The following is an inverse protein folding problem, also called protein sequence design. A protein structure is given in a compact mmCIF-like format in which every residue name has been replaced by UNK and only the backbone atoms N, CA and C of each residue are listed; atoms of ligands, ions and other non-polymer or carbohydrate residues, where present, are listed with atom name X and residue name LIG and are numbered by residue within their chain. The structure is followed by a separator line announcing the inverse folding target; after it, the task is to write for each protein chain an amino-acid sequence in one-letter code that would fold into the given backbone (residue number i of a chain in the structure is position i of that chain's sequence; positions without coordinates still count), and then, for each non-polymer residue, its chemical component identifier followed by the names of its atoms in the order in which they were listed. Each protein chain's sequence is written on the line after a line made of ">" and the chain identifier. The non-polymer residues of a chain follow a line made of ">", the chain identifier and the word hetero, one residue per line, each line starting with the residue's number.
data_IF_621073862954
#
_entry.id   IF_621073862954
#
_cell.length_a   1.000
_cell.length_b   1.000
_cell.length_c   1.000
_cell.angle_alpha   90.00
_cell.angle_beta   90.00
_cell.angle_gamma   90.00
#
_symmetry.space_group_name_H-M   'P 1'
#
loop_
_entity.id
_entity.type
_entity.pdbx_description
1 polymer ?
#
# COMPACT_ATOMS: atom_id res chain seq x y z
N UNK A 1 -21.76 -3.13 24.54
CA UNK A 1 -20.95 -2.46 22.95
C UNK A 1 -19.34 -2.72 23.56
N UNK A 2 -18.77 -3.20 22.56
CA UNK A 2 -17.28 -3.00 22.54
C UNK A 2 -16.89 -0.85 22.79
N UNK A 3 -16.38 -0.98 23.41
CA UNK A 3 -15.74 0.53 24.15
C UNK A 3 -15.45 1.28 22.49
N UNK A 4 -15.70 2.09 21.82
CA UNK A 4 -15.15 3.04 21.11
C UNK A 4 -13.98 4.14 21.40
N UNK A 5 -13.20 3.28 20.45
CA UNK A 5 -11.61 3.84 20.35
C UNK A 5 -11.57 5.28 19.93
N UNK A 6 -11.05 5.94 20.55
CA UNK A 6 -11.07 7.26 20.28
C UNK A 6 -9.01 7.55 19.77
N UNK A 7 -9.21 7.98 18.41
CA UNK A 7 -7.69 8.38 17.84
C UNK A 7 -7.58 9.71 17.25
N UNK A 8 -6.29 10.19 17.92
CA UNK A 8 -6.88 11.56 17.78
C UNK A 8 -6.04 11.62 16.45
N UNK A 9 -6.85 12.21 15.24
CA UNK A 9 -7.16 12.46 13.71
C UNK A 9 -5.93 13.55 13.34
N UNK A 10 -5.13 14.12 14.23
CA UNK A 10 -4.20 15.52 14.08
C UNK A 10 -2.71 14.76 14.57
N UNK A 11 -2.75 13.69 15.09
CA UNK A 11 -1.45 13.34 15.16
C UNK A 11 -0.94 12.67 14.03
N UNK A 12 0.37 12.05 14.08
CA UNK A 12 1.13 11.69 12.63
C UNK A 12 1.38 12.11 11.39
N UNK A 13 0.91 11.35 10.64
CA UNK A 13 0.27 11.72 9.08
C UNK A 13 -0.88 13.12 8.94
N UNK A 14 -1.54 12.96 9.95
CA UNK A 14 -2.83 13.42 10.24
C UNK A 14 -4.10 13.05 9.60
N UNK A 15 -4.64 11.62 10.27
CA UNK A 15 -5.50 10.80 9.87
C UNK A 15 -5.89 10.18 8.91
N UNK A 16 -4.67 10.49 7.59
CA UNK A 16 -5.23 9.65 6.06
C UNK A 16 -4.84 8.03 6.12
N UNK A 17 -4.00 8.36 6.78
CA UNK A 17 -3.60 6.44 7.02
C UNK A 17 -4.39 5.99 7.74
N UNK A 18 -4.37 6.56 9.05
CA UNK A 18 -5.44 6.19 10.22
C UNK A 18 -6.83 5.41 9.94
N UNK A 19 -7.40 6.35 8.74
CA UNK A 19 -8.76 6.20 8.25
C UNK A 19 -8.67 4.66 7.69
N UNK A 20 -6.97 4.26 6.71
CA UNK A 20 -6.72 2.92 6.11
C UNK A 20 -6.49 2.14 6.78
N UNK A 21 -6.35 1.87 7.88
CA UNK A 21 -5.57 1.13 8.82
C UNK A 21 -6.88 0.09 9.31
N UNK A 22 -7.74 0.29 10.14
CA UNK A 22 -8.57 -0.59 10.98
C UNK A 22 -9.55 -0.72 10.69
N UNK A 23 -10.84 -0.22 9.91
CA UNK A 23 -12.27 -0.32 9.92
C UNK A 23 -12.90 -1.38 10.03
N UNK A 24 -12.40 -2.62 8.67
CA UNK A 24 -13.41 -3.90 8.53
C UNK A 24 -13.01 -4.74 9.83
N UNK A 25 -11.79 -5.11 10.26
CA UNK A 25 -11.46 -6.39 10.17
C UNK A 25 -11.53 -6.69 11.46
N UNK A 26 -11.17 -5.72 12.96
CA UNK A 26 -11.74 -6.23 14.09
C UNK A 26 -12.83 -5.84 15.00
N UNK A 27 -13.96 -5.60 14.47
CA UNK A 27 -15.44 -5.54 14.57
C UNK A 27 -15.43 -4.25 16.41
N UNK A 28 -14.63 -3.75 16.16
CA UNK A 28 -14.48 -2.68 17.14
C UNK A 28 -14.84 -1.52 16.97
N UNK A 29 -15.68 -0.55 17.33
CA UNK A 29 -16.42 1.03 17.13
C UNK A 29 -14.97 1.72 16.97
N UNK A 30 -14.77 2.54 16.65
CA UNK A 30 -13.69 3.93 16.57
C UNK A 30 -14.73 5.44 16.10
N UNK A 31 -13.91 6.37 16.74
CA UNK A 31 -14.06 7.65 16.10
C UNK A 31 -12.88 8.51 16.05
N UNK A 32 -12.37 9.05 15.01
CA UNK A 32 -11.26 10.12 14.60
C UNK A 32 -11.81 11.39 14.37
N UNK A 33 -11.88 12.12 16.00
CA UNK A 33 -12.08 13.54 15.66
C UNK A 33 -10.53 14.29 15.03
N UNK A 34 -10.52 15.21 14.82
CA UNK A 34 -9.64 16.03 13.94
C UNK A 34 -8.71 15.74 12.86
N UNK A 35 -9.33 15.52 11.68
CA UNK A 35 -8.62 14.58 10.89
C UNK A 35 -8.32 16.18 10.08
N UNK A 36 -6.83 15.65 10.09
CA UNK A 36 -5.69 16.71 8.93
C UNK A 36 -6.09 17.93 9.75
N UNK A 37 -5.73 17.93 10.66
CA UNK A 37 -6.26 19.85 11.41
C UNK A 37 -5.15 20.56 11.24
N UNK A 38 -3.98 20.31 11.24
CA UNK A 38 -2.92 20.43 10.90
C UNK A 38 -2.12 21.05 9.68
N UNK A 39 -3.05 20.26 8.27
CA UNK A 39 -2.88 20.09 6.95
C UNK A 39 -3.56 21.44 6.40
N UNK A 40 -3.43 21.80 5.24
CA UNK A 40 -2.97 23.55 4.83
C UNK A 40 -4.89 23.02 4.69
N UNK A 41 -5.53 22.00 3.86
CA UNK A 41 -6.31 21.48 3.52
C UNK A 41 -7.06 20.65 4.57
N UNK A 42 -7.54 21.17 5.87
CA UNK A 42 -7.99 19.94 6.88
C UNK A 42 -9.29 18.99 6.64
N UNK A 43 -9.97 18.34 7.39
CA UNK A 43 -10.70 16.90 7.19
C UNK A 43 -10.21 15.89 6.13
N UNK A 44 -11.38 14.58 5.61
CA UNK A 44 -11.17 14.32 4.63
C UNK A 44 -11.16 14.60 3.35
N UNK A 45 -10.54 14.06 2.49
CA UNK A 45 -10.34 14.31 1.52
C UNK A 45 -10.95 13.54 0.44
N UNK A 46 -10.98 13.82 -1.09
CA UNK A 46 -12.13 12.44 -1.57
C UNK A 46 -11.01 11.01 -1.75
N UNK A 47 -9.77 10.32 -1.41
CA UNK A 47 -8.97 9.77 -1.37
C UNK A 47 -9.39 9.16 0.09
N UNK A 48 -9.52 9.29 1.19
CA UNK A 48 -9.75 9.61 2.59
C UNK A 48 -11.41 9.11 2.66
N UNK A 49 -12.11 9.41 2.09
CA UNK A 49 -13.83 9.27 2.27
C UNK A 49 -14.33 7.87 1.02
N UNK A 50 -13.31 8.09 0.30
CA UNK A 50 -13.71 7.06 -0.90
C UNK A 50 -12.81 5.17 0.01
N UNK A 51 -12.09 5.58 1.00
CA UNK A 51 -11.58 4.46 1.75
C UNK A 51 -12.52 4.24 3.07
N UNK A 52 -13.16 5.34 3.26
CA UNK A 52 -14.20 4.63 4.68
C UNK A 52 -15.37 4.32 4.11
N UNK A 53 -15.82 4.94 2.48
CA UNK A 53 -16.80 4.37 2.14
C UNK A 53 -16.43 2.92 1.55
N UNK A 54 -15.60 2.41 1.13
CA UNK A 54 -15.48 1.19 0.76
C UNK A 54 -15.25 0.37 1.94
N UNK A 55 -14.76 1.10 3.23
CA UNK A 55 -14.31 -0.13 4.31
C UNK A 55 -16.00 -0.45 4.99
N UNK A 56 -16.30 0.87 5.28
CA UNK A 56 -18.36 0.52 5.02
C UNK A 56 -18.93 -0.34 4.47
N UNK A 57 -18.72 -0.38 3.19
CA UNK A 57 -19.65 -1.19 2.23
C UNK A 57 -18.92 -2.38 2.62
N UNK A 58 -18.02 -3.11 2.81
CA UNK A 58 -17.45 -4.47 2.82
C UNK A 58 -17.62 -4.88 4.27
N UNK A 59 -18.18 -3.91 5.21
CA UNK A 59 -18.44 -4.50 6.50
C UNK A 59 -20.13 -4.54 6.90
N UNK A 60 -20.70 -3.53 6.36
CA UNK A 60 -22.08 -2.97 6.73
C UNK A 60 -21.95 -1.78 7.37
N UNK A 61 -20.91 -1.31 7.98
CA UNK A 61 -21.10 -0.29 8.94
C UNK A 61 -21.94 0.65 8.75
N UNK A 62 -22.82 1.45 10.56
CA UNK A 62 -22.87 2.56 10.60
C UNK A 62 -21.89 3.72 10.34
N UNK A 63 -21.76 4.78 9.69
CA UNK A 63 -21.04 5.90 9.28
C UNK A 63 -21.17 7.33 9.86
N UNK A 64 -20.52 7.46 10.56
CA UNK A 64 -21.21 9.32 11.15
C UNK A 64 -19.44 10.03 10.79
N UNK A 65 -20.40 11.15 9.70
CA UNK A 65 -19.13 12.13 9.11
C UNK A 65 -18.45 11.83 7.76
N UNK A 66 -18.85 10.54 7.49
CA UNK A 66 -18.12 10.27 6.12
C UNK A 66 -18.78 11.16 4.60
N UNK A 67 -18.17 12.90 4.77
CA UNK A 67 -18.40 13.50 3.98
C UNK A 67 -16.91 14.43 3.66
N UNK A 68 -16.71 15.13 2.61
CA UNK A 68 -15.79 15.66 2.24
C UNK A 68 -15.30 16.58 3.24
N UNK A 69 -14.36 17.25 3.50
CA UNK A 69 -14.14 17.76 4.63
C UNK A 69 -14.65 17.67 5.96
N UNK A 70 -14.79 16.55 6.01
CA UNK A 70 -15.41 16.15 7.33
C UNK A 70 -14.11 16.22 8.44
N UNK A 71 -14.15 17.32 9.59
CA UNK A 71 -13.39 16.88 10.53
C UNK A 71 -13.00 15.72 11.48
N UNK A 72 -14.48 15.36 11.48
CA UNK A 72 -14.19 13.72 12.19
C UNK A 72 -14.62 12.84 11.72
N UNK A 73 -14.86 11.40 11.89
CA UNK A 73 -15.64 9.87 11.31
C UNK A 73 -15.28 9.47 12.54
N UNK A 74 -17.09 8.60 12.90
CA UNK A 74 -17.46 7.45 13.40
C UNK A 74 -17.56 6.72 13.14
N UNK A 75 -17.24 5.25 13.09
CA UNK A 75 -17.57 4.00 12.33
C UNK A 75 -17.72 2.67 12.77
N UNK A 76 -18.96 2.34 13.37
CA UNK A 76 -19.52 1.34 13.70
C UNK A 76 -19.62 -0.09 12.69
N UNK A 77 -17.94 -0.94 12.80
CA UNK A 77 -18.51 -1.97 11.77
C UNK A 77 -19.21 -2.87 12.26
N UNK A 78 -20.10 -3.92 11.16
CA UNK A 78 -20.62 -5.22 10.97
C UNK A 78 -19.58 -6.17 10.88
N UNK A 79 -19.99 -7.03 10.71
CA UNK A 79 -19.22 -8.57 10.17
C UNK A 79 -18.74 -8.26 8.52
N UNK A 80 -17.43 -8.31 8.63
CA UNK A 80 -16.63 -8.39 7.21
C UNK A 80 -17.80 -9.37 6.18
N UNK A 81 -18.28 -9.05 5.02
CA UNK A 81 -18.84 -10.30 3.63
C UNK A 81 -18.37 -10.05 2.75
N UNK A 82 -17.86 -11.47 2.40
CA UNK A 82 -17.47 -11.79 1.13
C UNK A 82 -18.62 -11.42 -0.46
N UNK A 83 -18.18 -11.12 -1.34
CA UNK A 83 -19.00 -10.89 -2.10
C UNK A 83 -18.46 -10.19 -3.78
N UNK A 84 -19.04 -9.28 -4.18
CA UNK A 84 -18.79 -8.51 -5.15
C UNK A 84 -18.76 -6.94 -5.44
N UNK A 85 -17.96 -6.15 -5.00
CA UNK A 85 -17.90 -5.04 -4.56
C UNK A 85 -17.45 -4.04 -5.69
N UNK A 86 -18.42 -2.84 -5.69
CA UNK A 86 -17.76 -2.21 -7.04
C UNK A 86 -17.25 -0.60 -6.38
N UNK A 87 -15.94 0.07 -6.83
CA UNK A 87 -15.69 1.44 -5.95
C UNK A 87 -15.43 2.47 -7.12
N UNK A 88 -15.92 3.46 -7.07
CA UNK A 88 -16.02 4.60 -7.92
C UNK A 88 -15.22 5.64 -7.29
N UNK A 89 -13.88 6.00 -7.42
CA UNK A 89 -13.53 6.97 -6.96
C UNK A 89 -13.63 8.29 -8.47
N UNK A 90 -13.72 9.23 -7.54
CA UNK A 90 -13.52 10.41 -8.33
C UNK A 90 -12.18 11.20 -8.71
N UNK A 91 -11.82 11.46 -10.09
CA UNK A 91 -10.60 11.96 -10.65
C UNK A 91 -10.02 11.24 -10.07
N UNK A 92 -8.48 11.61 -10.21
CA UNK A 92 -7.55 10.78 -9.84
C UNK A 92 -6.98 10.02 -8.58
N UNK A 93 -8.07 9.97 -7.79
CA UNK A 93 -8.10 9.10 -6.61
C UNK A 93 -7.36 7.92 -6.41
N UNK A 94 -6.15 7.33 -5.84
CA UNK A 94 -5.54 5.98 -5.73
C UNK A 94 -6.60 5.06 -5.30
N UNK A 95 -6.84 4.59 -6.96
CA UNK A 95 -7.52 2.98 -6.62
C UNK A 95 -6.93 2.29 -5.81
N UNK A 96 -5.26 2.50 -5.69
CA UNK A 96 -4.62 1.07 -4.84
C UNK A 96 -5.01 1.08 -3.71
N UNK A 97 -4.63 2.21 -2.91
CA UNK A 97 -4.90 2.62 -1.62
C UNK A 97 -6.38 1.99 -1.17
N UNK A 98 -7.57 2.33 -1.59
CA UNK A 98 -8.53 1.30 -1.10
C UNK A 98 -8.50 0.14 -1.62
N UNK A 99 -8.03 -0.19 -2.75
CA UNK A 99 -8.06 -1.87 -2.68
C UNK A 99 -6.86 -2.00 -1.19
N UNK A 100 -5.97 -1.70 -0.79
CA UNK A 100 -5.07 -1.76 0.52
C UNK A 100 -5.82 -1.76 1.48
N UNK A 101 -7.24 -1.22 1.67
CA UNK A 101 -7.90 -0.88 2.85
C UNK A 101 -8.58 -1.98 2.75
N UNK A 102 -9.69 -2.52 1.70
CA UNK A 102 -10.26 -3.93 1.94
C UNK A 102 -9.85 -4.81 1.71
N UNK A 103 -8.83 -5.69 1.04
CA UNK A 103 -8.16 -6.65 0.25
C UNK A 103 -8.14 -7.59 1.91
N UNK A 104 -7.04 -7.09 2.69
CA UNK A 104 -7.16 -7.30 4.12
C UNK A 104 -8.26 -7.92 5.05
N UNK A 105 -8.79 -6.83 5.07
CA UNK A 105 -10.27 -7.46 5.89
C UNK A 105 -11.17 -8.57 5.10
N UNK A 106 -11.67 -8.21 3.69
CA UNK A 106 -12.35 -9.19 2.71
C UNK A 106 -11.58 -10.53 2.70
N UNK A 107 -10.42 -10.84 3.07
CA UNK A 107 -9.53 -12.00 3.33
C UNK A 107 -10.26 -12.77 4.24
N UNK A 108 -10.39 -11.88 5.50
CA UNK A 108 -10.90 -12.76 6.69
C UNK A 108 -12.02 -12.90 6.34
N UNK A 109 -13.06 -12.84 5.47
CA UNK A 109 -14.47 -13.57 5.53
C UNK A 109 -14.26 -14.60 4.67
N UNK A 110 -14.95 -16.16 5.22
CA UNK A 110 -15.56 -17.16 4.81
C UNK A 110 -15.32 -17.61 3.52
N UNK A 111 -15.82 -16.61 2.27
CA UNK A 111 -15.77 -16.37 1.02
C UNK A 111 -14.76 -15.69 0.09
N UNK A 112 -14.82 -16.14 -0.75
CA UNK A 112 -13.79 -15.33 -2.09
C UNK A 112 -14.99 -13.85 -2.10
N UNK A 113 -13.78 -12.82 -2.75
CA UNK A 113 -14.40 -11.49 -2.74
C UNK A 113 -13.37 -10.86 -4.53
N UNK A 114 -14.79 -10.30 -5.19
CA UNK A 114 -14.40 -9.54 -6.42
C UNK A 114 -14.55 -8.33 -6.29
N UNK A 115 -13.76 -7.36 -6.72
CA UNK A 115 -13.19 -6.09 -6.65
C UNK A 115 -13.02 -5.49 -7.94
N UNK A 116 -13.92 -4.71 -8.62
CA UNK A 116 -13.50 -3.62 -9.58
C UNK A 116 -13.42 -1.92 -9.03
N UNK A 117 -12.64 -0.95 -9.44
CA UNK A 117 -11.96 -0.29 -8.95
C UNK A 117 -11.78 0.65 -9.94
N UNK A 118 -12.20 1.95 -10.10
CA UNK A 118 -12.39 3.31 -11.10
C UNK A 118 -11.49 4.35 -10.39
N UNK A 119 -10.58 5.19 -10.88
CA UNK A 119 -10.10 5.88 -10.47
C UNK A 119 -9.03 6.40 -10.71
N UNK A 120 -7.43 6.90 -10.28
CA UNK A 120 -5.92 7.02 -10.81
C UNK A 120 -5.30 5.62 -10.29
N UNK A 121 -5.04 4.94 -11.24
CA UNK A 121 -3.92 3.66 -10.73
C UNK A 121 -2.60 4.14 -10.67
N UNK A 122 -1.85 5.04 -11.35
CA UNK A 122 -0.03 5.71 -12.02
C UNK A 122 -0.61 7.29 -11.07
N UNK A 123 -0.90 7.28 -9.47
CA UNK A 123 -1.32 8.35 -9.19
C UNK A 123 -0.06 9.30 -7.83
N UNK A 124 0.55 10.34 -7.76
CA UNK A 124 1.56 10.95 -6.71
C UNK A 124 0.96 10.19 -5.02
N UNK A 125 1.77 10.31 -4.79
CA UNK A 125 1.73 9.96 -3.23
C UNK A 125 0.96 8.75 -2.54
N UNK A 126 0.97 7.78 -3.45
CA UNK A 126 0.41 6.54 -3.63
C UNK A 126 1.11 5.88 -4.18
N UNK A 127 0.79 3.93 -3.86
CA UNK A 127 1.84 2.88 -4.50
C UNK A 127 0.72 3.12 -6.09
N UNK A 128 1.60 2.98 -7.01
CA UNK A 128 1.26 2.46 -7.99
C UNK A 128 0.61 0.85 -8.40
N UNK A 129 0.16 0.65 -9.67
CA UNK A 129 -0.69 -0.28 -9.66
C UNK A 129 0.04 -1.92 -9.71
N UNK A 130 1.33 -1.20 -10.87
CA UNK A 130 2.81 -1.98 -10.71
C UNK A 130 3.12 -2.65 -9.52
N UNK A 131 3.56 -1.56 -8.44
CA UNK A 131 3.85 -1.52 -6.93
C UNK A 131 3.19 -2.57 -6.70
N UNK A 132 1.95 -2.10 -5.75
CA UNK A 132 0.70 -3.08 -5.59
C UNK A 132 0.62 -4.87 -6.06
N UNK A 133 0.61 -5.05 -7.44
CA UNK A 133 0.14 -6.61 -7.87
C UNK A 133 1.80 -7.15 -7.78
N UNK A 134 3.36 -6.44 -7.63
CA UNK A 134 4.07 -7.16 -7.95
C UNK A 134 5.33 -7.21 -7.10
N UNK A 135 4.98 -6.07 -5.65
CA UNK A 135 6.06 -5.90 -4.72
C UNK A 135 4.95 -6.09 -3.44
N UNK A 136 4.06 -5.33 -3.57
CA UNK A 136 3.33 -5.69 -1.96
C UNK A 136 2.58 -7.04 -2.08
N UNK A 137 1.70 -7.52 -3.09
CA UNK A 137 1.03 -8.52 -3.37
C UNK A 137 1.67 -9.64 -3.48
N UNK A 138 3.14 -9.39 -3.58
CA UNK A 138 3.79 -10.89 -3.67
C UNK A 138 4.79 -11.09 -2.47
N UNK A 139 4.69 -10.00 -1.39
CA UNK A 139 5.16 -10.22 0.02
C UNK A 139 4.29 -10.87 0.89
N UNK A 140 2.71 -10.16 0.40
CA UNK A 140 1.46 -10.91 1.86
C UNK A 140 1.10 -11.83 0.84
N UNK A 141 1.42 -12.96 -0.15
CA UNK A 141 1.27 -14.32 -0.36
C UNK A 141 1.63 -14.98 0.13
N UNK A 142 3.36 -14.77 0.75
CA UNK A 142 4.39 -15.42 1.87
C UNK A 142 3.22 -15.50 3.52
N UNK A 143 2.51 -14.60 3.48
CA UNK A 143 1.59 -14.74 4.94
C UNK A 143 0.56 -15.13 4.77
N UNK A 144 0.31 -15.71 3.36
CA UNK A 144 -0.80 -16.67 2.86
C UNK A 144 -2.11 -15.61 2.46
N UNK A 145 -1.96 -14.75 2.72
CA UNK A 145 -2.81 -13.65 1.61
C UNK A 145 -2.59 -13.55 0.47
N UNK A 146 -3.91 -14.27 -0.12
CA UNK A 146 -4.03 -14.64 -1.82
C UNK A 146 -4.47 -13.18 -2.28
N UNK A 147 -4.11 -12.15 -2.59
CA UNK A 147 -4.94 -11.27 -3.51
C UNK A 147 -4.33 -11.28 -5.24
N UNK A 148 -5.30 -11.50 -6.60
CA UNK A 148 -4.88 -10.80 -7.56
C UNK A 148 -5.34 -9.64 -7.84
N UNK A 149 -4.33 -8.80 -8.26
CA UNK A 149 -4.98 -7.42 -8.86
C UNK A 149 -4.46 -7.65 -10.36
N UNK A 150 -5.50 -7.02 -10.91
CA UNK A 150 -5.47 -7.13 -12.52
C UNK A 150 -6.15 -5.65 -13.13
N UNK A 151 -5.09 -5.05 -13.83
CA UNK A 151 -4.89 -3.71 -14.71
C UNK A 151 -5.89 -4.17 -15.68
N UNK A 152 -6.91 -3.51 -15.85
CA UNK A 152 -7.88 -3.23 -17.04
C UNK A 152 -7.33 -1.94 -17.99
N UNK A 153 -7.22 -0.84 -17.23
CA UNK A 153 -6.68 0.24 -17.60
C UNK A 153 -6.03 1.24 -16.72
N UNK A 154 -4.99 1.53 -16.93
CA UNK A 154 -4.36 3.00 -16.30
C UNK A 154 -4.88 3.89 -16.53
N UNK A 155 -4.95 4.56 -14.90
CA UNK A 155 -5.71 6.06 -14.48
C UNK A 155 -4.23 7.03 -14.26
N UNK A 156 -3.85 7.59 -15.15
CA UNK A 156 -2.47 8.78 -14.94
C UNK A 156 -3.15 10.42 -14.20
N UNK A 157 -2.66 10.73 -13.40
CA UNK A 157 -2.98 12.12 -13.14
C UNK A 157 -2.88 12.82 -13.74
N UNK A 158 -3.21 14.00 -14.24
CA UNK A 158 -4.62 14.27 -12.84
C UNK A 158 -5.62 13.75 -13.72
N UNK A 159 -6.15 13.49 -15.04
CA UNK A 159 -7.68 13.08 -15.09
C UNK A 159 -8.15 11.68 -14.37
N UNK A 160 -7.49 10.84 -14.02
CA UNK A 160 -7.24 9.48 -13.55
C UNK A 160 -8.41 8.83 -14.71
N UNK A 161 -9.20 7.97 -14.26
CA UNK A 161 -10.08 7.07 -15.57
C UNK A 161 -9.56 6.01 -15.55
N UNK A 162 -8.50 5.35 -14.77
CA UNK A 162 -8.32 4.02 -14.25
C UNK A 162 -9.10 2.82 -14.04
N UNK A 163 -8.61 1.58 -13.87
CA UNK A 163 -9.85 0.52 -13.72
C UNK A 163 -8.63 -1.01 -13.31
N UNK A 164 -8.58 -1.18 -11.98
CA UNK A 164 -8.48 -2.04 -11.62
C UNK A 164 -9.78 -3.35 -11.08
N UNK A 165 -9.55 -4.29 -11.34
CA UNK A 165 -9.52 -5.85 -10.50
C UNK A 165 -9.36 -6.45 -9.70
N UNK A 166 -9.57 -6.43 -8.64
CA UNK A 166 -8.95 -7.62 -7.38
C UNK A 166 -9.95 -8.75 -7.69
N UNK A 167 -9.23 -9.84 -6.74
CA UNK A 167 -9.75 -11.32 -6.53
C UNK A 167 -9.24 -11.47 -5.32
N UNK A 168 -9.74 -11.65 -4.32
CA UNK A 168 -9.39 -12.12 -2.56
C UNK A 168 -9.48 -13.14 -2.35
N UNK A 169 -8.66 -14.31 -1.69
CA UNK A 169 -9.18 -15.49 -1.48
C UNK A 169 -8.82 -15.55 -0.24
N UNK A 170 -10.75 -16.26 0.93
CA UNK A 170 -10.30 -16.62 2.09
C UNK A 170 -8.85 -16.69 2.95
N UNK A 171 -8.32 -16.30 3.38
CA UNK A 171 -7.03 -16.62 4.31
C UNK A 171 -7.27 -17.38 5.55
N UNK A 172 -6.15 -18.27 4.99
CA UNK A 172 -5.92 -19.03 6.69
C UNK A 172 -5.38 -18.54 7.53
N UNK A 173 -5.71 -18.59 8.53
CA UNK A 173 -5.19 -17.64 9.84
C UNK A 173 -5.34 -18.53 11.01
N UNK A 174 -4.44 -18.75 12.00
CA UNK A 174 -3.27 -17.59 12.51
C UNK A 174 -2.24 -17.48 11.25
N UNK A 175 -0.96 -16.57 10.70
CA UNK A 175 -0.54 -16.55 9.99
C UNK A 175 1.09 -15.83 10.21
N UNK A 176 2.03 -16.46 10.04
CA UNK A 176 3.10 -15.30 10.27
C UNK A 176 3.90 -15.23 9.98
N UNK A 177 4.74 -13.91 9.27
CA UNK A 177 5.67 -13.46 8.49
C UNK A 177 7.24 -12.87 9.39
N UNK A 178 8.44 -13.40 9.17
CA UNK A 178 9.60 -12.86 9.89
C UNK A 178 10.57 -11.95 8.50
N UNK A 179 10.85 -10.82 8.35
CA UNK A 179 11.61 -10.42 7.57
C UNK A 179 12.36 -9.42 8.42
N UNK A 180 13.34 -10.08 8.99
CA UNK A 180 14.77 -9.43 9.77
C UNK A 180 15.82 -9.59 9.03
N UNK A 181 16.60 -10.31 8.01
CA UNK A 181 16.99 -10.10 6.81
C UNK A 181 16.75 -10.25 5.52
N UNK A 182 17.59 -9.56 4.45
CA UNK A 182 17.29 -9.45 3.31
C UNK A 182 17.44 -10.66 2.86
N UNK A 183 18.91 -10.83 3.06
CA UNK A 183 19.88 -12.40 2.63
C UNK A 183 20.65 -11.73 1.25
N UNK A 184 21.23 -12.33 0.26
CA UNK A 184 21.71 -11.98 -0.88
C UNK A 184 20.58 -11.26 -1.74
N UNK A 185 21.13 -10.37 -2.54
CA UNK A 185 20.41 -9.83 -3.56
C UNK A 185 20.96 -11.01 -5.18
N UNK A 186 19.55 -11.74 -5.04
CA UNK A 186 19.13 -12.44 -6.29
C UNK A 186 18.73 -11.81 -7.85
N UNK A 187 18.01 -10.65 -7.82
CA UNK A 187 17.92 -10.12 -9.45
C UNK A 187 17.58 -8.72 -8.93
N UNK A 188 17.54 -7.95 -10.06
CA UNK A 188 16.93 -6.25 -9.90
C UNK A 188 15.96 -7.06 -11.72
N UNK A 189 14.77 -6.38 -10.78
CA UNK A 189 13.51 -6.45 -12.29
C UNK A 189 13.10 -5.19 -12.38
N UNK A 190 12.86 -4.80 -13.72
CA UNK A 190 11.98 -3.82 -14.09
C UNK A 190 11.15 -3.65 -14.58
N UNK A 191 10.26 -2.86 -14.47
CA UNK A 191 9.30 -2.49 -15.72
C UNK A 191 9.11 -1.05 -16.01
N UNK A 192 9.07 -0.64 -17.39
CA UNK A 192 8.99 0.54 -18.12
C UNK A 192 7.51 0.47 -18.68
N UNK A 193 6.69 1.56 -18.33
CA UNK A 193 5.33 1.78 -19.10
C UNK A 193 5.31 3.10 -19.81
N UNK A 194 4.37 3.19 -20.66
CA UNK A 194 3.50 4.36 -21.18
C UNK A 194 2.08 3.86 -21.64
N UNK A 195 1.96 5.09 -21.64
CA UNK A 195 0.90 4.94 -22.84
C UNK A 195 0.59 6.58 -23.35
N UNK A 196 0.10 6.39 -24.77
CA UNK A 196 -0.35 7.18 -25.49
C UNK A 196 0.99 8.01 -25.73
N UNK A 197 2.58 7.71 -25.74
CA UNK A 197 4.17 8.30 -25.65
C UNK A 197 4.91 6.83 -26.13
N UNK A 198 4.61 7.12 -27.33
CA UNK A 198 5.79 5.95 -28.19
C UNK A 198 7.38 6.01 -28.15
N UNK A 199 8.24 5.05 -27.64
CA UNK A 199 9.37 4.96 -27.40
C UNK A 199 9.76 5.51 -26.35
N UNK A 200 8.50 6.27 -25.73
CA UNK A 200 9.26 6.62 -24.05
C UNK A 200 9.94 5.27 -22.46
N UNK A 201 8.77 4.18 -22.56
CA UNK A 201 9.12 2.86 -22.00
C UNK A 201 10.23 2.42 -22.16
N UNK A 202 10.94 2.57 -23.57
CA UNK A 202 12.66 1.54 -24.03
C UNK A 202 13.65 2.95 -23.36
N UNK A 203 12.91 4.36 -23.41
CA UNK A 203 14.14 5.20 -23.26
C UNK A 203 14.24 4.94 -21.73
N UNK A 204 12.93 5.27 -20.73
CA UNK A 204 13.29 4.82 -19.37
C UNK A 204 14.25 3.63 -18.73
N UNK A 205 13.76 2.02 -19.71
CA UNK A 205 14.37 0.91 -19.68
C UNK A 205 16.01 1.03 -19.82
N UNK A 206 16.28 2.19 -20.42
CA UNK A 206 17.99 2.11 -21.25
C UNK A 206 18.86 3.00 -20.33
N UNK A 207 17.61 4.00 -20.36
CA UNK A 207 18.55 4.83 -18.74
C UNK A 207 18.81 4.49 -17.78
N UNK A 208 17.58 3.66 -17.14
CA UNK A 208 17.78 3.09 -15.65
C UNK A 208 18.77 1.65 -15.70
N UNK A 209 18.99 0.80 -16.52
CA UNK A 209 19.82 -0.35 -17.11
C UNK A 209 21.40 0.30 -17.35
N UNK A 210 21.22 0.71 -17.59
CA UNK A 210 22.70 1.92 -18.10
C UNK A 210 23.53 2.44 -16.64
N UNK A 211 22.35 3.07 -16.12
CA UNK A 211 22.77 3.81 -14.02
C UNK A 211 23.10 2.51 -13.52
N UNK A 212 22.47 1.42 -13.42
CA UNK A 212 22.74 0.03 -12.35
C UNK A 212 24.27 -0.01 -13.37
N UNK A 213 24.40 -0.77 -14.25
CA UNK A 213 25.41 -1.31 -15.30
C UNK A 213 26.83 -0.71 -14.59
N UNK A 214 26.89 1.06 -14.65
CA UNK A 214 28.22 1.81 -14.95
C UNK A 214 28.18 1.78 -13.50
N UNK A 215 27.14 1.69 -12.32
CA UNK A 215 27.43 2.12 -10.59
C UNK A 215 27.82 0.84 -10.39
N UNK A 216 27.29 -0.10 -10.33
CA UNK A 216 27.76 -1.43 -10.06
C UNK A 216 27.90 -2.77 -10.65
N UNK A 217 27.70 -2.67 -11.78
CA UNK A 217 27.76 -4.04 -12.87
C UNK A 217 26.54 -4.92 -12.87
N UNK A 218 25.30 -4.21 -12.04
CA UNK A 218 24.06 -4.94 -12.02
C UNK A 218 23.43 -5.69 -13.19
N UNK A 219 23.34 -6.67 -13.46
CA UNK A 219 22.03 -6.78 -14.37
C UNK A 219 21.01 -6.59 -14.00
N UNK A 220 19.69 -6.01 -14.20
CA UNK A 220 18.44 -6.20 -14.45
C UNK A 220 17.84 -6.77 -15.88
N UNK A 221 16.74 -7.33 -15.51
CA UNK A 221 15.60 -8.15 -16.10
C UNK A 221 14.52 -7.12 -16.30
N UNK A 222 14.06 -6.64 -17.75
CA UNK A 222 12.62 -5.63 -17.88
C UNK A 222 11.76 -6.35 -18.67
N UNK A 223 10.82 -5.67 -17.96
CA UNK A 223 8.92 -5.55 -18.97
C UNK A 223 9.20 -4.50 -19.30
N UNK A 224 8.70 -4.08 -21.04
CA UNK A 224 8.71 -2.74 -21.66
C UNK A 224 6.77 -2.96 -21.80
N UNK A 225 6.11 -2.09 -21.33
CA UNK A 225 4.44 -2.21 -21.39
C UNK A 225 3.74 -0.88 -22.32
N UNK A 226 3.25 -1.48 -23.03
CA UNK A 226 2.31 -0.14 -23.36
C UNK A 226 0.90 -0.32 -22.84
N UNK A 227 0.25 0.58 -21.87
CA UNK A 227 -0.98 0.17 -21.08
C UNK A 227 -2.26 1.32 -21.68
N UNK A 228 -3.28 0.54 -22.05
CA UNK A 228 -4.13 1.20 -22.30
C UNK A 228 -4.74 2.71 -21.50
N UNK A 229 -4.94 3.55 -21.58
CA UNK A 229 -4.92 4.36 -20.73
C UNK A 229 -6.15 6.17 -21.68
N UNK A 230 -6.88 6.16 -21.03
CA UNK A 230 -7.28 7.58 -21.65
C UNK A 230 -6.48 8.76 -21.57
N UNK A 231 -5.63 9.48 -20.99
CA UNK A 231 -4.40 10.03 -20.84
C UNK A 231 -3.04 9.56 -21.13
N UNK A 232 -2.31 10.64 -21.86
CA UNK A 232 -0.79 10.23 -21.43
C UNK A 232 -0.32 9.91 -20.48
N UNK A 233 0.88 8.98 -20.35
CA UNK A 233 1.67 8.93 -18.77
C UNK A 233 2.25 7.74 -19.50
N UNK A 234 3.72 8.21 -18.40
CA UNK A 234 4.27 6.92 -18.20
C UNK A 234 5.10 6.68 -16.64
N UNK A 235 5.53 5.26 -16.32
CA UNK A 235 5.91 4.97 -14.43
C UNK A 235 7.20 4.11 -15.68
N UNK A 236 8.17 4.13 -14.10
CA UNK A 236 9.18 3.09 -14.20
C UNK A 236 8.67 2.60 -12.73
N UNK A 237 8.98 1.38 -12.66
CA UNK A 237 8.87 0.25 -11.28
C UNK A 237 10.33 -0.55 -11.43
N UNK A 238 11.00 -0.21 -10.47
CA UNK A 238 12.54 -0.90 -9.84
C UNK A 238 12.25 -1.99 -8.99
N UNK A 239 12.51 -3.38 -8.82
CA UNK A 239 12.21 -4.23 -7.83
C UNK A 239 13.67 -4.51 -7.32
N UNK A 240 14.23 -4.75 -6.40
CA UNK A 240 15.05 -5.41 -5.67
C UNK A 240 15.10 -6.68 -4.74
N UNK A 241 15.35 -7.86 -5.55
CA UNK A 241 14.40 -9.53 -4.79
C UNK A 241 15.84 -10.08 -3.81
N UNK A 242 15.98 -10.10 -3.01
CA UNK A 242 16.86 -10.74 -2.29
C UNK A 242 16.09 -12.13 -1.78
N UNK A 243 16.84 -13.31 -1.30
CA UNK A 243 16.69 -14.28 -0.65
C UNK A 243 15.27 -14.58 0.12
N UNK A 244 15.35 -13.58 1.11
CA UNK A 244 14.09 -13.15 2.01
C UNK A 244 13.51 -11.70 1.75
N UNK A 245 14.32 -11.04 1.66
CA UNK A 245 13.97 -9.71 1.43
C UNK A 245 13.58 -8.81 -0.26
N UNK A 246 12.94 -7.91 0.36
CA UNK A 246 12.37 -7.22 -1.46
C UNK A 246 12.23 -5.91 -1.03
N UNK A 247 12.50 -4.80 -2.08
CA UNK A 247 12.48 -3.46 -2.35
C UNK A 247 12.07 -2.88 -3.54
N UNK A 248 11.26 -2.15 -3.92
CA UNK A 248 10.46 -1.78 -4.98
C UNK A 248 10.50 -0.01 -4.97
N UNK A 249 11.12 0.59 -5.87
CA UNK A 249 10.77 1.85 -6.44
C UNK A 249 10.19 2.19 -7.47
N UNK A 250 8.94 3.00 -7.38
CA UNK A 250 8.68 3.15 -8.17
C UNK A 250 8.45 4.88 -8.62
N UNK A 251 8.55 5.77 -10.38
CA UNK A 251 8.60 6.87 -10.42
C UNK A 251 7.73 7.01 -11.69
N UNK A 252 6.61 8.14 -11.60
CA UNK A 252 5.73 8.77 -11.95
C UNK A 252 6.34 9.38 -13.20
N UNK A 253 5.71 9.43 -14.61
CA UNK A 253 6.11 10.60 -15.56
C UNK A 253 5.52 12.40 -15.52
N UNK A 254 7.01 12.89 -15.51
CA UNK A 254 6.65 14.65 -14.72
C UNK A 254 6.45 15.24 -16.29
N UNK A 255 5.87 16.50 -16.19
CA UNK A 255 5.52 17.96 -17.34
C UNK A 255 6.97 17.88 -17.63
N UNK A 256 7.94 18.05 -19.09
CA UNK A 256 8.70 18.68 -18.90
C UNK A 256 10.02 17.49 -18.28
N UNK A 257 9.92 16.63 -18.01
CA UNK A 257 10.77 15.62 -17.76
C UNK A 257 11.13 14.40 -18.51
N UNK A 258 12.48 14.69 -19.33
CA UNK A 258 13.04 13.19 -19.84
C UNK A 258 12.62 11.78 -19.51
N UNK A 259 12.53 11.04 -19.95
CA UNK A 259 12.66 9.56 -19.79
C UNK A 259 13.94 9.40 -19.37
N UNK A 260 14.83 9.74 -19.98
CA UNK A 260 16.35 9.28 -19.75
C UNK A 260 16.96 9.77 -18.35
N UNK A 261 16.30 11.18 -17.91
CA UNK A 261 16.37 11.51 -16.15
C UNK A 261 15.54 11.05 -15.16
N UNK A 262 14.26 10.46 -15.53
CA UNK A 262 13.96 9.75 -14.75
C UNK A 262 14.05 8.22 -14.82
N UNK A 263 14.15 7.68 -15.89
CA UNK A 263 14.84 6.28 -15.29
C UNK A 263 16.29 6.27 -14.63
N UNK A 264 17.11 6.96 -15.48
CA UNK A 264 18.63 7.25 -14.30
C UNK A 264 18.13 7.56 -12.59
N UNK A 265 17.09 8.28 -12.20
CA UNK A 265 16.65 8.81 -10.72
C UNK A 265 15.85 7.92 -10.40
N UNK A 266 15.31 6.32 -11.18
CA UNK A 266 14.75 5.46 -10.49
C UNK A 266 15.69 4.60 -9.94
N UNK A 267 16.80 4.27 -10.90
CA UNK A 267 17.93 3.46 -10.71
C UNK A 267 18.68 3.78 -9.23
N UNK A 268 19.00 5.13 -9.11
CA UNK A 268 19.51 5.94 -7.92
C UNK A 268 18.59 5.45 -6.71
N UNK A 269 17.27 5.10 -6.68
CA UNK A 269 16.16 4.97 -5.36
C UNK A 269 16.63 3.27 -4.98
N UNK A 270 16.84 2.59 -5.72
CA UNK A 270 17.50 1.13 -5.50
C UNK A 270 19.67 1.39 -5.36
N UNK A 271 19.91 2.19 -5.73
CA UNK A 271 21.39 1.91 -5.82
C UNK A 271 21.51 2.67 -4.10
N UNK A 272 20.55 3.59 -3.72
CA UNK A 272 20.83 4.07 -2.26
C UNK A 272 20.34 2.77 -1.83
N UNK A 273 19.37 2.25 -2.37
CA UNK A 273 18.63 1.08 -1.49
C UNK A 273 20.15 0.00 -0.67
N UNK A 274 21.00 -0.18 -2.12
CA UNK A 274 21.82 -1.08 -2.42
C UNK A 274 23.19 -0.30 -1.40
N UNK A 275 23.21 0.88 -0.67
CA UNK A 275 24.15 1.36 -0.49
C UNK A 275 24.53 0.77 1.45
N UNK A 276 23.07 0.17 2.05
CA UNK A 276 23.27 -0.06 3.21
C UNK A 276 22.87 -1.69 2.84
N UNK A 277 23.34 -2.59 3.70
CA UNK A 277 22.78 -3.90 4.48
C UNK A 277 21.47 -3.82 5.93
N UNK A 278 20.94 -2.79 6.14
CA UNK A 278 20.29 -2.36 7.11
C UNK A 278 18.45 -2.92 6.38
N UNK A 279 17.57 -3.66 6.55
CA UNK A 279 16.69 -3.99 6.50
C UNK A 279 16.02 -4.75 5.29
N UNK A 280 14.98 -5.70 5.76
CA UNK A 280 14.18 -6.84 4.72
C UNK A 280 13.68 -6.05 3.69
N UNK A 281 12.94 -4.92 3.73
CA UNK A 281 12.50 -4.76 3.11
C UNK A 281 12.27 -2.82 2.86
N UNK A 282 12.04 -2.26 1.92
CA UNK A 282 11.86 -0.80 1.44
C UNK A 282 11.07 -0.04 2.86
N UNK A 283 11.12 1.15 3.21
CA UNK A 283 10.46 2.17 3.97
C UNK A 283 8.95 2.03 3.89
N UNK A 284 8.86 1.98 2.58
CA UNK A 284 6.68 2.28 2.37
C UNK A 284 6.23 0.63 2.62
N UNK A 285 7.34 -0.27 2.29
CA UNK A 285 6.54 -1.51 2.44
C UNK A 285 6.07 -2.23 3.82
N UNK A 286 7.28 -1.43 4.60
CA UNK A 286 7.25 -1.85 6.05
C UNK A 286 6.04 -1.17 6.90
N UNK A 287 5.60 0.17 6.18
CA UNK A 287 3.99 0.84 6.66
C UNK A 287 2.76 0.15 6.56
N UNK A 288 3.48 -0.77 5.53
CA UNK A 288 2.27 -1.29 4.74
C UNK A 288 2.00 -2.76 5.00
N UNK A 289 2.52 -3.57 5.45
CA UNK A 289 3.40 -4.72 5.95
C UNK A 289 2.21 -5.24 7.34
N UNK A 290 2.16 -4.13 8.26
CA UNK A 290 1.89 -4.15 9.86
C UNK A 290 -0.15 -4.04 9.65
N UNK A 291 -0.45 -3.92 8.92
CA UNK A 291 -1.88 -4.26 9.09
C UNK A 291 -2.30 -5.71 8.58
N UNK A 292 -1.54 -6.30 7.42
CA UNK A 292 -1.54 -7.90 7.13
C UNK A 292 -1.22 -8.64 8.05
N UNK A 293 0.21 -8.31 8.75
CA UNK A 293 0.70 -8.98 10.30
C UNK A 293 -0.29 -9.18 11.86
N UNK A 294 -1.27 -7.68 12.02
CA UNK A 294 -2.24 -7.43 12.72
C UNK A 294 -3.34 -8.65 12.53
N UNK A 295 -3.80 -8.59 11.19
CA UNK A 295 -5.19 -9.15 10.76
C UNK A 295 -4.75 -10.94 10.73
N UNK A 296 -3.33 -10.95 10.20
CA UNK A 296 -2.84 -12.65 10.19
C UNK A 296 -3.06 -12.92 11.92
N UNK A 297 -2.84 -12.60 12.97
CA UNK A 297 -2.63 -12.92 13.89
C UNK A 297 -1.90 -14.16 14.61
N UNK A 298 -0.67 -14.16 13.72
CA UNK A 298 0.32 -15.22 14.11
C UNK A 298 1.83 -14.10 14.47
N UNK A 299 1.24 -12.66 13.91
CA UNK A 299 2.82 -11.27 14.56
C UNK A 299 3.57 -11.72 13.27
N UNK A 300 4.82 -10.83 13.78
CA UNK A 300 5.94 -10.70 12.74
C UNK A 300 6.88 -10.03 13.18
N UNK A 301 7.92 -10.05 12.58
CA UNK A 301 9.01 -9.04 12.36
C UNK A 301 9.35 -8.18 11.15
N UNK A 302 9.46 -6.98 11.27
CA UNK A 302 10.02 -6.64 9.88
C UNK A 302 10.93 -5.27 10.24
N UNK A 303 11.86 -5.14 9.43
CA UNK A 303 13.07 -4.65 9.30
C UNK A 303 12.96 -3.92 8.30
N UNK A 304 13.81 -2.19 8.45
CA UNK A 304 13.68 -1.29 7.00
C UNK A 304 15.12 -0.28 7.18
N UNK A 305 15.47 0.12 6.19
CA UNK A 305 16.93 0.84 6.19
C UNK A 305 16.30 2.80 6.96
N UNK A 306 15.09 2.71 7.09
CA UNK A 306 13.97 3.76 7.57
C UNK A 306 13.18 3.58 8.03
N UNK A 307 12.68 4.00 9.96
CA UNK A 307 11.43 4.08 10.19
C UNK A 307 10.84 5.40 10.08
N UNK A 308 9.62 5.41 9.27
CA UNK A 308 9.23 6.45 8.44
C UNK A 308 8.10 6.79 9.99
N UNK A 309 7.43 8.00 9.75
CA UNK A 309 6.38 8.54 10.36
C UNK A 309 5.33 8.05 10.43
N UNK A 310 4.85 7.16 9.14
CA UNK A 310 4.16 6.18 8.45
C UNK A 310 4.12 4.97 9.57
N UNK A 311 5.04 4.61 9.26
CA UNK A 311 5.39 2.99 9.94
C UNK A 311 5.06 3.52 11.71
N UNK A 312 5.41 4.74 11.93
CA UNK A 312 4.97 4.71 13.79
C UNK A 312 3.44 4.88 13.95
N UNK A 313 3.09 5.90 13.09
CA UNK A 313 1.59 6.15 13.01
C UNK A 313 0.88 4.45 13.18
N UNK A 314 1.17 3.62 12.00
CA UNK A 314 0.13 2.72 11.73
C UNK A 314 0.28 1.67 12.91
N UNK A 315 1.68 1.52 13.49
CA UNK A 315 2.17 0.49 14.87
C UNK A 315 1.05 0.75 16.15
N UNK A 316 0.95 2.30 16.31
CA UNK A 316 0.61 3.13 17.38
C UNK A 316 -1.28 2.41 17.41
N UNK A 317 -1.55 2.70 15.84
CA UNK A 317 -3.26 2.77 15.64
C UNK A 317 -3.42 1.37 15.82
N UNK A 318 -2.74 0.76 15.57
CA UNK A 318 -2.86 -0.86 15.63
C UNK A 318 -2.88 -1.52 16.56
N UNK A 319 -1.82 -1.24 17.60
CA UNK A 319 -2.04 -1.12 19.34
C UNK A 319 -3.30 -0.68 19.76
N UNK A 320 -3.51 0.50 19.75
CA UNK A 320 -4.97 1.06 19.78
C UNK A 320 -6.15 -0.04 20.03
N UNK A 321 -6.13 -1.02 18.77
CA UNK A 321 -7.04 -1.66 18.58
C UNK A 321 -6.85 -3.18 19.14
N UNK A 322 -5.97 -3.33 19.95
CA UNK A 322 -5.59 -4.56 20.74
C UNK A 322 -4.54 -5.38 20.20
N UNK A 323 -3.94 -4.94 19.69
CA UNK A 323 -2.67 -5.71 18.57
C UNK A 323 -1.58 -4.92 18.84
N UNK A 324 -1.26 -5.64 19.83
CA UNK A 324 0.25 -5.03 20.63
C UNK A 324 1.69 -4.89 19.12
N UNK A 325 1.92 -3.75 18.36
CA UNK A 325 2.62 -3.29 17.59
C UNK A 325 3.75 -2.50 18.10
N UNK A 326 5.23 -2.46 17.90
CA UNK A 326 6.02 -1.61 18.94
C UNK A 326 7.02 -1.28 17.86
N UNK A 327 7.68 -0.06 16.96
CA UNK A 327 8.69 0.61 16.26
C UNK A 327 9.75 0.23 17.02
N UNK A 328 11.24 -0.29 16.55
CA UNK A 328 11.99 0.36 16.86
C UNK A 328 13.13 1.22 16.27
N UNK A 329 14.00 1.69 16.36
CA UNK A 329 15.26 2.41 16.11
C UNK A 329 14.74 4.16 16.00
N UNK A 330 15.71 5.22 15.33
CA UNK A 330 14.83 6.25 15.61
C UNK A 330 14.18 6.74 13.89
N UNK A 331 13.15 7.63 14.09
CA UNK A 331 13.02 7.89 13.12
C UNK A 331 14.11 8.58 11.78
N UNK A 332 14.14 8.10 10.88
CA UNK A 332 14.33 8.56 9.68
C UNK A 332 16.07 7.80 9.37
N UNK A 333 16.17 6.59 10.30
CA UNK A 333 17.00 5.85 10.44
C UNK A 333 16.66 4.10 10.28
N UNK A 334 17.65 3.23 10.80
CA UNK A 334 17.34 2.24 10.24
C UNK A 334 16.53 1.92 11.65
N UNK A 335 15.83 0.36 11.59
CA UNK A 335 15.27 0.10 12.61
C UNK A 335 13.99 -0.89 12.08
N UNK A 336 12.33 -0.99 12.40
CA UNK A 336 11.76 -2.20 12.48
C UNK A 336 10.48 -2.00 13.08
N UNK A 337 9.45 -2.89 12.92
CA UNK A 337 8.17 -2.69 13.50
C UNK A 337 8.16 -4.42 13.69
N UNK A 338 7.43 -4.84 15.13
CA UNK A 338 7.15 -5.98 15.55
C UNK A 338 5.87 -5.85 15.88
N UNK A 339 5.00 -6.82 15.48
CA UNK A 339 3.53 -6.83 15.74
C UNK A 339 3.38 -8.16 16.32
N UNK A 340 2.94 -8.34 17.56
CA UNK A 340 2.65 -9.39 18.41
C UNK A 340 1.77 -10.34 17.84
N UNK A 341 1.85 -11.59 18.10
CA UNK A 341 0.57 -12.90 17.88
C UNK A 341 -0.64 -12.31 18.60
N UNK A 342 -2.11 -12.46 18.07
CA UNK A 342 -2.87 -12.21 19.29
C UNK A 342 -3.92 -13.64 19.07
N UNK A 343 -4.09 -13.89 20.22
CA UNK A 343 -5.10 -15.00 19.97
C UNK A 343 -6.64 -14.27 20.24
N UNK A 344 -6.98 -14.41 19.01
CA UNK A 344 -8.81 -14.27 18.68
C UNK A 344 -8.98 -15.46 18.76
N UNK A 345 -10.38 -15.41 19.50
CA UNK A 345 -11.00 -16.84 19.30
C UNK A 345 -11.69 -17.00 17.90
N UNK A 346 -11.51 -17.92 17.13
CA UNK A 346 -11.90 -18.32 15.98
C UNK A 346 -13.41 -18.12 16.20
N UNK A 347 -14.06 -17.40 15.10
CA UNK A 347 -15.40 -16.80 15.11
C UNK A 347 -16.13 -18.22 14.34
N UNK A 348 -16.16 -19.38 15.26
CA UNK A 348 -16.79 -20.47 14.43
C UNK A 348 -17.93 -19.87 14.63
N UNK A 349 -19.07 -20.21 13.53
CA UNK A 349 -19.59 -20.94 12.89
C UNK A 349 -20.54 -20.44 11.82
#
# INVERSE_FOLDING_TARGET
>A
MPPVISIDGSQGEGGGQIIRTFSAATAQPFHIPRIRAGRLRPGLQPQHLAAVRAAALVCGAKVGGAFDGSPDVRFEPGPVQAGDFRFEIATAGATTLVLQTVIAPLATASGPSRIDVTGGTHVPLSPSFHYLARHWAGVVERLGLRARVELVRAGFYPPGGGELRAEVQPWKRPAHLDLVERGKLVAIRGTAGAARLPGVADRLRRAAQERLWESRRLESSWEVVEVPAPSKGCFVLLEAVFEQGRAAFGLLGERRVRAEVLGDRAARHVLKFLDTDEGAVDPHLADQLVLPLALAGGGGTITTPEVTGHLQTVAEVVSQFGVPARTWGRRGGPGGVEVSAVDRPQTGR
#
